data_IF_024621769243
#
_entry.id   IF_024621769243
#
_cell.length_a   1.000
_cell.length_b   1.000
_cell.length_c   1.000
_cell.angle_alpha   90.00
_cell.angle_beta   90.00
_cell.angle_gamma   90.00
#
_symmetry.space_group_name_H-M   'P 1'
#
loop_
_entity.id
_entity.type
_entity.pdbx_description
1 polymer ?
#
# COMPACT_ATOMS: atom_id res chain seq x y z
N UNK A 1 13.35 9.60 -13.89
CA UNK A 1 12.55 9.61 -13.27
C UNK A 1 11.21 9.78 -13.81
N UNK A 2 10.31 9.52 -13.68
CA UNK A 2 8.72 9.66 -14.16
C UNK A 2 7.95 9.40 -12.89
N UNK A 3 6.77 10.09 -12.25
CA UNK A 3 5.96 9.94 -11.49
C UNK A 3 4.73 10.74 -12.44
N UNK A 4 4.11 9.49 -12.19
CA UNK A 4 2.79 9.86 -12.77
C UNK A 4 1.58 10.25 -11.62
N UNK A 5 0.79 11.45 -12.06
CA UNK A 5 -0.42 11.80 -10.95
C UNK A 5 -1.37 12.43 -11.30
N UNK A 6 -2.46 12.13 -10.84
CA UNK A 6 -3.91 12.62 -11.31
C UNK A 6 -4.23 13.69 -10.38
N UNK A 7 -4.72 14.59 -11.09
CA UNK A 7 -4.98 16.42 -10.39
C UNK A 7 -7.08 15.90 -10.04
N UNK A 8 -7.36 16.73 -9.37
CA UNK A 8 -9.20 17.07 -8.98
C UNK A 8 -8.91 18.30 -8.83
N UNK A 9 -8.62 18.92 -9.36
CA UNK A 9 -8.84 20.71 -9.28
C UNK A 9 -10.10 21.19 -8.52
N UNK A 10 -9.96 22.36 -7.44
CA UNK A 10 -10.75 22.76 -6.80
C UNK A 10 -10.40 23.47 -5.79
N UNK A 11 -10.86 24.45 -5.24
CA UNK A 11 -10.36 25.94 -4.00
C UNK A 11 -10.36 25.53 -2.81
N UNK A 12 -10.32 24.22 -2.55
CA UNK A 12 -9.98 23.16 -1.07
C UNK A 12 -8.41 23.28 -0.63
N UNK A 13 -8.49 22.59 0.64
CA UNK A 13 -6.96 23.02 1.22
C UNK A 13 -6.58 21.45 0.47
N UNK A 14 -5.14 21.21 -0.03
CA UNK A 14 -4.94 20.12 -0.73
C UNK A 14 -4.48 18.31 -0.17
N UNK A 15 -5.17 17.80 -0.70
CA UNK A 15 -4.79 16.59 -0.34
C UNK A 15 -3.55 15.55 -0.92
N UNK A 16 -2.76 14.93 -0.48
CA UNK A 16 -1.94 14.52 -1.29
C UNK A 16 -2.23 12.78 -1.27
N UNK A 17 -2.71 11.43 -1.80
CA UNK A 17 -2.95 9.94 -1.66
C UNK A 17 -1.98 9.53 -2.37
N UNK A 18 -1.17 8.69 -1.50
CA UNK A 18 -0.17 7.62 -1.47
C UNK A 18 -0.61 6.33 -1.27
N UNK A 19 -0.91 5.02 -2.26
CA UNK A 19 -1.24 4.14 -2.49
C UNK A 19 -0.42 2.96 -1.78
N UNK A 20 -1.03 1.95 -1.62
CA UNK A 20 -0.36 0.81 -0.79
C UNK A 20 0.42 0.21 -2.02
N UNK A 21 1.52 -0.82 -1.70
CA UNK A 21 2.44 -1.70 -2.72
C UNK A 21 1.16 -2.57 -2.81
N UNK A 22 1.60 -2.72 -4.21
CA UNK A 22 0.77 -3.74 -5.55
C UNK A 22 -0.31 -3.27 -5.98
N UNK A 23 -1.27 -1.82 -5.47
CA UNK A 23 -1.78 -1.59 -6.16
C UNK A 23 -1.43 0.29 -6.60
N UNK A 24 -2.38 0.99 -7.36
CA UNK A 24 -1.87 2.08 -8.00
C UNK A 24 -2.70 3.60 -7.30
N UNK A 25 -2.70 4.60 -7.55
CA UNK A 25 -3.23 5.53 -7.23
C UNK A 25 -5.32 5.87 -7.66
N UNK A 26 -5.09 4.89 -8.42
CA UNK A 26 -6.94 4.61 -9.03
C UNK A 26 -7.53 3.79 -7.75
N UNK A 27 -6.60 2.67 -6.78
CA UNK A 27 -7.25 2.81 -5.33
C UNK A 27 -8.06 3.18 -4.84
N UNK A 28 -8.27 4.49 -4.36
CA UNK A 28 -8.83 5.95 -3.97
C UNK A 28 -10.19 5.92 -5.10
N UNK A 29 -10.55 5.24 -5.77
CA UNK A 29 -11.87 6.06 -6.88
C UNK A 29 -13.03 6.13 -6.02
N UNK A 30 -13.27 4.75 -5.08
CA UNK A 30 -14.36 4.32 -4.32
C UNK A 30 -14.63 5.70 -3.24
N UNK A 31 -13.44 6.34 -2.85
CA UNK A 31 -13.47 7.81 -2.01
C UNK A 31 -13.43 8.78 -2.51
N UNK A 32 -12.83 9.02 -4.05
CA UNK A 32 -12.53 10.31 -4.43
C UNK A 32 -13.43 11.77 -4.60
N UNK A 33 -14.86 11.00 -5.10
CA UNK A 33 -15.87 11.85 -5.32
C UNK A 33 -16.26 12.44 -4.24
N UNK A 34 -16.27 12.03 -3.32
CA UNK A 34 -16.56 12.43 -1.96
C UNK A 34 -15.66 13.27 -1.39
N UNK A 35 -14.11 13.22 -1.34
CA UNK A 35 -13.12 13.49 -0.77
C UNK A 35 -12.93 14.82 -1.65
N UNK A 36 -13.31 15.18 -3.15
CA UNK A 36 -13.04 16.12 -3.75
C UNK A 36 -14.38 17.51 -3.19
N UNK A 37 -15.34 16.77 -2.60
CA UNK A 37 -16.03 18.12 -2.24
C UNK A 37 -15.26 18.71 -0.91
N UNK A 38 -13.86 18.57 -0.34
CA UNK A 38 -13.41 19.10 0.99
C UNK A 38 -12.46 19.04 0.43
N UNK A 39 -11.71 18.38 -0.40
CA UNK A 39 -10.26 18.86 -1.18
C UNK A 39 -9.91 18.55 -2.41
N UNK A 40 -9.09 19.38 -2.60
CA UNK A 40 -8.20 19.51 -3.87
C UNK A 40 -7.26 18.22 -3.80
N UNK A 41 -7.57 17.27 -4.88
CA UNK A 41 -6.66 16.13 -4.68
C UNK A 41 -5.36 15.67 -5.66
N UNK A 42 -4.52 15.32 -5.40
CA UNK A 42 -3.65 14.37 -5.58
C UNK A 42 -3.31 13.18 -5.48
N UNK A 43 -3.15 12.48 -6.96
CA UNK A 43 -3.18 10.96 -6.10
C UNK A 43 -2.12 10.86 -7.42
N UNK A 44 -0.69 9.85 -6.69
CA UNK A 44 0.64 9.47 -6.93
C UNK A 44 0.82 8.07 -7.05
N UNK A 45 1.22 7.79 -8.05
CA UNK A 45 1.44 6.63 -8.43
C UNK A 45 3.03 6.84 -8.12
N UNK A 46 3.78 6.08 -7.10
CA UNK A 46 5.02 5.73 -6.91
C UNK A 46 6.02 4.89 -7.73
N UNK A 47 7.29 4.72 -7.91
CA UNK A 47 7.68 4.35 -8.60
C UNK A 47 7.69 3.02 -8.59
N UNK A 48 7.50 2.13 -9.63
CA UNK A 48 7.25 0.59 -9.27
C UNK A 48 5.70 0.61 -9.51
N UNK A 49 5.18 1.34 -9.82
CA UNK A 49 3.20 1.16 -9.85
C UNK A 49 2.62 2.04 -10.84
N UNK A 50 1.56 1.32 -11.18
CA UNK A 50 0.92 2.06 -11.99
C UNK A 50 1.70 2.87 -13.52
N UNK A 51 1.69 3.93 -13.62
CA UNK A 51 2.01 4.78 -14.99
C UNK A 51 3.45 5.51 -14.54
N UNK A 52 3.97 4.86 -13.04
CA UNK A 52 5.02 6.00 -13.09
C UNK A 52 6.29 4.87 -13.10
N UNK A 53 7.70 5.68 -13.70
CA UNK A 53 8.86 5.30 -14.19
C UNK A 53 9.32 3.70 -13.28
N UNK A 54 9.66 2.73 -13.69
CA UNK A 54 9.93 1.44 -13.09
C UNK A 54 11.68 1.63 -12.87
N UNK A 55 12.26 2.14 -11.87
CA UNK A 55 13.55 2.46 -11.68
C UNK A 55 13.84 1.96 -10.00
N UNK A 56 14.40 1.24 -10.53
CA UNK A 56 14.93 0.16 -9.47
C UNK A 56 15.43 -0.03 -8.78
N UNK A 57 16.52 1.22 -9.02
CA UNK A 57 17.61 1.81 -8.11
C UNK A 57 16.93 2.56 -6.44
N UNK A 58 15.36 3.13 -7.01
CA UNK A 58 15.15 3.79 -6.22
C UNK A 58 14.07 3.38 -5.58
N UNK A 59 13.58 1.78 -5.05
CA UNK A 59 12.63 1.44 -4.35
C UNK A 59 12.65 1.39 -3.01
N UNK A 60 13.34 2.46 -2.86
CA UNK A 60 13.34 2.37 -0.83
C UNK A 60 12.69 3.76 -0.67
N UNK A 61 12.74 3.76 0.53
CA UNK A 61 12.00 4.66 1.66
C UNK A 61 12.55 6.14 1.31
N UNK A 62 13.70 6.33 1.37
CA UNK A 62 14.14 7.58 1.30
C UNK A 62 14.25 8.08 -0.09
N UNK A 63 14.74 7.98 -1.28
CA UNK A 63 14.81 7.72 -2.41
C UNK A 63 13.11 8.19 -3.09
N UNK A 64 12.06 7.28 -2.55
CA UNK A 64 10.99 7.62 -3.09
C UNK A 64 10.57 8.92 -2.25
N UNK A 65 10.14 8.69 -0.91
CA UNK A 65 10.24 9.92 0.13
C UNK A 65 10.69 11.27 -0.82
N UNK A 66 11.66 11.64 -1.28
CA UNK A 66 13.06 12.92 -1.36
C UNK A 66 11.82 12.98 -2.72
N UNK A 67 11.66 12.11 -3.73
CA UNK A 67 11.35 12.55 -5.00
C UNK A 67 9.59 13.12 -5.33
N UNK A 68 8.79 12.46 -3.92
CA UNK A 68 7.38 13.12 -3.61
C UNK A 68 7.55 14.32 -3.13
N UNK A 69 8.78 14.78 -2.18
CA UNK A 69 8.68 16.09 -1.47
C UNK A 69 9.05 16.97 -2.65
N UNK A 70 9.88 16.72 -3.80
CA UNK A 70 10.00 17.49 -4.98
C UNK A 70 9.34 17.89 -5.29
N UNK A 71 8.42 16.44 -5.41
CA UNK A 71 6.72 16.98 -6.48
C UNK A 71 6.20 18.01 -5.29
N UNK A 72 6.19 18.10 -4.26
CA UNK A 72 5.00 18.88 -3.55
C UNK A 72 5.62 20.30 -3.66
N UNK A 73 7.02 20.48 -3.77
CA UNK A 73 8.06 21.75 -4.06
C UNK A 73 7.81 22.20 -4.96
N UNK A 74 7.64 21.32 -6.69
CA UNK A 74 7.78 21.79 -7.76
C UNK A 74 6.11 22.12 -8.66
N UNK A 75 5.43 21.00 -7.79
CA UNK A 75 3.98 20.59 -8.32
C UNK A 75 3.12 21.39 -7.62
N UNK A 76 2.91 20.86 -6.57
CA UNK A 76 1.78 22.02 -5.33
C UNK A 76 2.14 22.90 -4.65
N UNK A 77 2.94 22.83 -4.52
CA UNK A 77 3.64 24.90 -4.43
C UNK A 77 3.23 25.43 -3.34
N UNK A 78 2.31 24.42 -2.19
CA UNK A 78 1.77 25.19 -1.17
C UNK A 78 1.49 23.97 -0.16
N UNK A 79 0.84 24.48 1.09
CA UNK A 79 0.77 23.46 1.99
C UNK A 79 0.19 22.19 1.83
N UNK A 80 -0.07 21.03 2.03
CA UNK A 80 -0.59 19.88 1.67
C UNK A 80 -0.89 18.83 2.85
N UNK A 81 -2.05 18.09 2.97
CA UNK A 81 -2.04 17.00 3.96
C UNK A 81 -2.03 15.98 3.32
N UNK A 82 -1.65 15.07 3.65
CA UNK A 82 -0.99 13.61 3.00
C UNK A 82 -1.61 12.43 3.84
N UNK A 83 -2.10 11.45 2.98
CA UNK A 83 -2.75 10.46 3.47
C UNK A 83 -1.80 9.17 2.88
N UNK A 84 -1.45 8.20 3.29
CA UNK A 84 -0.84 7.19 2.87
C UNK A 84 -1.52 6.22 3.25
N UNK A 85 -2.10 5.16 2.50
CA UNK A 85 -2.10 3.61 3.03
C UNK A 85 -1.04 2.32 3.32
N UNK A 86 -0.77 1.55 3.76
CA UNK A 86 0.04 0.68 4.06
C UNK A 86 1.76 1.54 3.79
N UNK A 87 2.00 0.54 3.03
CA UNK A 87 3.44 1.27 2.50
C UNK A 87 3.45 2.67 1.95
N UNK A 88 2.49 2.82 1.57
CA UNK A 88 2.21 4.48 1.24
C UNK A 88 2.11 5.65 2.96
N UNK A 89 2.03 4.68 3.51
CA UNK A 89 2.13 5.66 5.07
C UNK A 89 3.04 5.71 5.71
N UNK A 90 4.07 4.70 5.09
CA UNK A 90 5.72 4.80 5.01
C UNK A 90 6.44 5.79 5.03
N UNK A 91 5.87 6.00 3.37
CA UNK A 91 6.86 7.10 2.45
C UNK A 91 6.19 7.88 2.96
N UNK A 92 4.70 8.52 3.24
CA UNK A 92 3.81 10.07 4.21
C UNK A 92 4.64 9.79 5.15
N UNK A 93 5.05 9.54 5.96
CA UNK A 93 5.36 9.41 7.34
C UNK A 93 7.10 9.97 6.90
N UNK A 94 7.67 9.31 6.55
CA UNK A 94 9.05 10.24 5.70
C UNK A 94 9.34 11.44 5.41
N UNK A 95 7.83 12.38 4.30
CA UNK A 95 7.55 12.94 3.90
C UNK A 95 7.11 14.26 5.44
N UNK A 96 6.19 13.74 6.14
CA UNK A 96 5.97 14.59 6.74
C UNK A 96 7.18 15.10 7.96
N UNK A 97 8.31 14.32 8.28
CA UNK A 97 9.13 14.33 9.00
C UNK A 97 10.66 15.31 8.63
N UNK A 98 10.22 15.06 7.15
CA UNK A 98 11.47 15.88 6.13
C UNK A 98 11.12 17.08 5.29
N UNK A 99 9.60 17.44 5.61
CA UNK A 99 9.26 18.35 4.33
C UNK A 99 8.30 19.05 5.23
N UNK A 100 8.66 20.73 5.27
CA UNK A 100 7.81 21.42 5.78
C UNK A 100 6.60 22.21 5.43
N UNK A 101 6.35 21.63 4.43
CA UNK A 101 5.20 21.91 3.73
C UNK A 101 3.75 20.94 3.67
N UNK A 102 4.13 19.46 4.60
CA UNK A 102 3.23 18.89 5.47
C UNK A 102 2.44 19.35 6.27
N UNK A 103 1.51 20.09 6.34
CA UNK A 103 0.40 20.62 7.01
C UNK A 103 -0.48 19.46 7.87
N UNK A 104 -0.97 18.25 7.45
CA UNK A 104 -0.98 17.39 8.70
C UNK A 104 -1.01 15.78 7.88
N UNK A 105 -1.20 14.82 8.35
CA UNK A 105 -0.38 13.33 8.15
C UNK A 105 -1.68 12.64 8.70
N UNK A 106 -2.32 11.47 7.28
CA UNK A 106 -3.36 10.64 7.58
C UNK A 106 -2.29 9.27 7.09
N UNK A 107 -2.84 8.74 8.22
CA UNK A 107 -2.08 6.95 8.29
C UNK A 107 -3.03 5.84 8.13
N UNK A 108 -3.41 4.94 7.09
CA UNK A 108 -4.01 4.32 7.08
C UNK A 108 -3.18 3.24 6.78
N UNK A 109 -3.37 2.32 8.08
CA UNK A 109 -2.54 1.10 8.88
C UNK A 109 -1.70 1.04 8.22
N UNK A 110 -0.36 1.72 8.43
CA UNK A 110 1.07 1.20 7.76
C UNK A 110 1.43 0.43 8.62
N UNK A 111 2.40 -0.13 8.06
CA UNK A 111 3.00 -1.77 8.55
C UNK A 111 4.29 -1.25 9.64
N UNK A 112 4.88 -0.07 9.89
CA UNK A 112 6.20 0.30 10.54
C UNK A 112 7.12 -1.18 11.21
N UNK A 113 7.04 -0.78 12.30
CA UNK A 113 7.98 -1.81 13.21
C UNK A 113 7.47 -3.54 12.60
N UNK A 114 6.57 -3.64 12.35
CA UNK A 114 6.30 -5.20 11.90
C UNK A 114 6.71 -5.33 10.55
N UNK A 115 7.32 -4.71 9.39
CA UNK A 115 7.47 -4.77 7.88
C UNK A 115 9.57 -4.64 7.96
N UNK A 116 9.90 -4.40 9.62
CA UNK A 116 11.30 -4.38 9.37
C UNK A 116 12.27 -5.39 9.70
N UNK A 117 13.43 -5.58 9.74
CA UNK A 117 14.16 -6.87 10.30
C UNK A 117 13.46 -8.16 10.20
N UNK A 118 13.77 -9.21 10.88
CA UNK A 118 13.45 -10.16 11.41
C UNK A 118 11.73 -10.44 11.41
N UNK A 119 10.98 -9.67 11.64
CA UNK A 119 9.79 -9.37 12.14
C UNK A 119 8.88 -9.18 10.95
N UNK A 120 9.46 -9.18 9.77
CA UNK A 120 8.77 -8.81 8.47
C UNK A 120 8.31 -10.43 8.20
N UNK A 121 9.40 -11.26 8.77
CA UNK A 121 9.03 -12.74 8.11
C UNK A 121 7.65 -13.38 8.69
N UNK A 122 7.11 -12.67 9.81
CA UNK A 122 5.53 -12.97 10.49
C UNK A 122 4.94 -12.17 9.92
N UNK A 123 4.90 -11.40 8.77
CA UNK A 123 3.57 -10.69 8.22
C UNK A 123 3.03 -11.59 6.99
N UNK A 124 1.52 -10.57 7.06
CA UNK A 124 0.93 -11.13 5.25
C UNK A 124 1.39 -11.00 4.31
N UNK A 125 1.93 -10.10 4.57
CA UNK A 125 2.60 -9.03 3.31
C UNK A 125 3.58 -10.03 2.20
N UNK A 126 4.78 -10.34 3.91
CA UNK A 126 5.92 -10.97 3.36
C UNK A 126 5.73 -12.73 2.71
N UNK A 127 4.92 -13.19 3.35
CA UNK A 127 4.45 -15.05 3.16
C UNK A 127 3.87 -14.08 1.98
N UNK A 128 2.89 -13.28 1.58
CA UNK A 128 2.11 -13.52 0.57
C UNK A 128 2.89 -12.21 -0.64
N UNK A 129 2.84 -11.40 -0.85
CA UNK A 129 3.31 -10.94 -1.69
C UNK A 129 4.88 -10.38 -2.16
N UNK A 130 5.55 -10.55 -1.05
CA UNK A 130 7.19 -10.32 -0.96
C UNK A 130 7.47 -11.37 -1.82
N UNK A 131 7.29 -12.93 -0.98
CA UNK A 131 7.49 -13.63 -1.39
C UNK A 131 7.57 -14.42 -2.88
N UNK A 132 6.43 -13.85 -2.71
CA UNK A 132 5.66 -14.46 -4.65
C UNK A 132 6.71 -13.37 -5.85
N UNK A 133 6.93 -12.37 -5.12
CA UNK A 133 7.88 -11.79 -6.26
C UNK A 133 9.12 -11.73 -6.02
N UNK A 134 9.95 -12.34 -5.24
CA UNK A 134 10.68 -13.04 -5.04
C UNK A 134 11.40 -14.63 -5.96
N UNK A 135 10.20 -15.33 -5.65
CA UNK A 135 10.02 -16.20 -6.51
C UNK A 135 9.70 -15.93 -7.94
N UNK A 136 9.08 -14.77 -8.30
CA UNK A 136 9.13 -14.75 -9.38
C UNK A 136 10.19 -14.00 -10.58
N UNK A 137 11.19 -13.58 -9.67
CA UNK A 137 12.33 -12.58 -10.34
C UNK A 137 13.16 -13.90 -10.39
N UNK A 138 13.24 -14.66 -9.88
CA UNK A 138 14.70 -16.19 -9.84
C UNK A 138 13.74 -17.55 -10.71
N UNK A 139 13.23 -17.13 -11.57
CA UNK A 139 12.52 -18.11 -12.72
C UNK A 139 12.45 -17.27 -13.97
N UNK A 140 12.60 -18.39 -15.01
CA UNK A 140 12.05 -17.40 -16.24
C UNK A 140 10.99 -18.31 -17.17
N UNK A 141 10.08 -19.29 -16.61
CA UNK A 141 9.29 -20.19 -16.90
C UNK A 141 8.06 -19.38 -17.19
N UNK A 142 7.27 -18.60 -16.54
CA UNK A 142 6.24 -17.58 -16.59
C UNK A 142 6.73 -16.08 -16.62
N UNK A 143 6.14 -14.98 -17.46
CA UNK A 143 6.50 -14.55 -17.89
C UNK A 143 5.68 -13.35 -17.08
N UNK A 144 4.00 -13.98 -17.06
CA UNK A 144 2.99 -13.42 -17.05
C UNK A 144 3.27 -12.65 -15.08
N UNK A 145 3.78 -11.75 -14.43
CA UNK A 145 3.33 -11.50 -12.87
C UNK A 145 1.96 -11.28 -12.40
N UNK A 146 0.74 -10.92 -13.00
CA UNK A 146 -0.35 -11.24 -12.76
C UNK A 146 -1.04 -12.53 -12.28
N UNK A 147 -0.59 -13.28 -13.67
CA UNK A 147 -0.85 -15.04 -13.24
C UNK A 147 -0.02 -15.91 -12.38
N UNK A 148 0.94 -14.92 -12.10
CA UNK A 148 2.29 -15.70 -11.33
C UNK A 148 1.72 -15.61 -10.26
N UNK A 149 1.20 -14.48 -9.44
CA UNK A 149 0.61 -14.05 -8.49
C UNK A 149 -0.53 -14.92 -7.68
N UNK A 150 -1.28 -14.43 -8.92
CA UNK A 150 -2.79 -15.13 -8.78
C UNK A 150 -2.58 -16.93 -8.52
N UNK A 151 -1.69 -17.60 -8.93
CA UNK A 151 -1.21 -19.19 -8.46
C UNK A 151 -0.44 -19.28 -7.38
N UNK A 152 0.16 -18.13 -6.88
CA UNK A 152 0.81 -18.34 -5.82
C UNK A 152 0.54 -17.53 -4.96
N UNK A 153 -0.20 -16.99 -4.66
CA UNK A 153 -0.17 -15.97 -3.38
C UNK A 153 -1.05 -17.08 -2.17
N UNK A 154 -0.74 -16.49 -1.31
CA UNK A 154 -0.53 -17.33 0.11
C UNK A 154 -1.76 -17.42 0.66
N UNK A 155 -2.65 -16.57 0.18
CA UNK A 155 -4.70 -17.04 -0.04
C UNK A 155 -4.81 -18.50 -0.05
N UNK A 156 -4.09 -18.95 -0.87
CA UNK A 156 -4.70 -20.52 -1.26
C UNK A 156 -5.08 -21.33 0.00
N UNK A 157 -3.95 -20.97 1.14
CA UNK A 157 -3.37 -21.97 2.35
C UNK A 157 -4.78 -21.97 3.15
N UNK A 158 -5.90 -20.50 2.55
CA UNK A 158 -7.29 -20.55 3.61
C UNK A 158 -8.31 -21.60 2.94
N UNK A 159 -8.11 -22.31 1.67
CA UNK A 159 -8.57 -23.50 1.08
C UNK A 159 -8.27 -24.76 1.70
N UNK A 160 -9.48 -25.60 1.94
CA UNK A 160 -9.21 -26.96 2.23
C UNK A 160 -8.40 -28.05 1.65
N UNK A 161 -7.29 -28.64 2.64
CA UNK A 161 -5.85 -29.27 1.71
C UNK A 161 -6.41 -30.02 0.67
N UNK A 162 -7.68 -30.40 0.82
CA UNK A 162 -8.02 -31.78 0.20
C UNK A 162 -8.06 -31.60 -1.23
N UNK A 163 -8.83 -30.11 -1.23
CA UNK A 163 -9.48 -29.60 -2.40
C UNK A 163 -8.92 -28.30 -3.17
N UNK A 164 -7.81 -28.10 -2.66
CA UNK A 164 -6.82 -26.58 -2.80
C UNK A 164 -6.40 -26.58 -4.38
N UNK A 165 -5.35 -27.79 -4.21
CA UNK A 165 -4.25 -28.41 -5.94
C UNK A 165 -5.71 -28.50 -6.55
N UNK A 166 -6.32 -28.75 -6.63
CA UNK A 166 -7.65 -28.93 -7.81
C UNK A 166 -8.09 -27.70 -8.52
N UNK A 167 -8.86 -26.76 -7.26
CA UNK A 167 -9.24 -25.49 -7.64
C UNK A 167 -8.78 -24.83 -7.94
N UNK A 168 -7.13 -24.48 -7.30
CA UNK A 168 -5.84 -23.40 -7.85
C UNK A 168 -5.55 -23.80 -9.38
N UNK A 169 -5.61 -25.29 -9.92
CA UNK A 169 -5.93 -25.56 -11.18
C UNK A 169 -6.35 -25.05 -11.87
N UNK A 170 -7.58 -25.29 -11.83
CA UNK A 170 -8.84 -25.31 -12.77
C UNK A 170 -9.07 -23.81 -12.44
N UNK A 171 -8.84 -22.82 -11.47
CA UNK A 171 -8.87 -21.46 -11.45
C UNK A 171 -8.05 -20.91 -12.38
N UNK A 172 -6.64 -21.16 -12.48
CA UNK A 172 -5.07 -21.05 -13.07
C UNK A 172 -5.36 -21.29 -14.07
N UNK A 173 -5.48 -22.07 -15.13
CA UNK A 173 -6.61 -22.28 -15.95
C UNK A 173 -7.46 -21.66 -16.68
N UNK A 174 -8.70 -21.21 -15.88
CA UNK A 174 -9.08 -19.74 -16.46
C UNK A 174 -8.13 -18.40 -16.46
N UNK A 175 -7.23 -18.34 -15.58
CA UNK A 175 -6.94 -17.40 -15.19
C UNK A 175 -5.79 -17.09 -16.72
N UNK A 176 -5.20 -17.96 -16.85
CA UNK A 176 -4.13 -17.84 -17.91
C UNK A 176 -5.03 -17.55 -19.26
N UNK A 177 -5.65 -18.30 -19.79
CA UNK A 177 -6.72 -17.94 -21.08
C UNK A 177 -7.57 -16.53 -20.95
N UNK A 178 -7.79 -16.04 -19.70
CA UNK A 178 -8.06 -14.95 -19.57
C UNK A 178 -6.89 -13.81 -19.81
N UNK A 179 -5.75 -14.34 -19.28
CA UNK A 179 -4.48 -13.24 -19.71
C UNK A 179 -4.45 -13.20 -21.07
N UNK A 180 -4.03 -14.45 -21.96
CA UNK A 180 -3.61 -14.69 -23.14
C UNK A 180 -4.66 -13.84 -24.07
N UNK A 181 -6.28 -13.70 -23.61
CA UNK A 181 -6.84 -13.02 -24.61
C UNK A 181 -6.92 -11.47 -24.28
N UNK A 182 -6.23 -11.29 -22.80
CA UNK A 182 -6.43 -9.49 -22.19
C UNK A 182 -5.21 -9.49 -21.77
N UNK A 183 -4.34 -9.11 -22.43
CA UNK A 183 -2.55 -9.10 -21.63
C UNK A 183 -2.83 -7.70 -21.15
N UNK A 184 -3.27 -6.69 -21.69
CA UNK A 184 -3.06 -5.25 -21.17
C UNK A 184 -4.66 -4.94 -19.88
N UNK A 185 -5.59 -6.11 -19.91
CA UNK A 185 -6.20 -5.93 -18.67
C UNK A 185 -5.91 -6.68 -17.58
N UNK A 186 -6.90 -5.93 -16.12
CA UNK A 186 -6.43 -6.48 -15.09
C UNK A 186 -7.23 -7.97 -15.29
N UNK A 187 -6.65 -9.02 -14.37
CA UNK A 187 -7.17 -10.19 -14.45
C UNK A 187 -8.39 -10.19 -13.72
N UNK A 188 -9.24 -11.08 -14.37
CA UNK A 188 -10.56 -11.23 -13.66
C UNK A 188 -10.73 -13.23 -13.75
N UNK A 189 -11.38 -13.23 -12.89
CA UNK A 189 -10.95 -14.70 -12.73
C UNK A 189 -12.92 -14.80 -11.75
N UNK A 190 -13.80 -15.48 -12.79
CA UNK A 190 -15.07 -15.85 -12.59
C UNK A 190 -14.85 -16.50 -11.04
N UNK A 191 -16.00 -16.23 -10.65
CA UNK A 191 -16.58 -16.07 -9.10
C UNK A 191 -15.38 -16.47 -8.38
N UNK A 192 -14.48 -15.31 -8.15
CA UNK A 192 -13.32 -15.48 -7.32
C UNK A 192 -14.03 -14.33 -5.85
N UNK A 193 -13.52 -14.10 -4.96
CA UNK A 193 -14.20 -13.19 -4.34
C UNK A 193 -13.69 -11.47 -4.43
N UNK A 194 -14.62 -10.73 -4.27
CA UNK A 194 -14.48 -9.25 -4.79
C UNK A 194 -12.86 -8.95 -4.20
N UNK A 195 -13.17 -9.13 -2.53
CA UNK A 195 -12.29 -8.61 -1.80
C UNK A 195 -10.87 -9.01 -2.44
N UNK A 196 -10.49 -10.30 -2.98
CA UNK A 196 -9.27 -10.57 -3.12
C UNK A 196 -8.92 -9.94 -4.86
N UNK A 197 -9.76 -9.59 -5.55
CA UNK A 197 -10.02 -9.05 -6.59
C UNK A 197 -9.13 -7.07 -6.80
N UNK A 198 -9.26 -6.92 -5.38
CA UNK A 198 -8.48 -5.58 -4.87
C UNK A 198 -7.09 -5.66 -5.26
N UNK A 199 -6.85 -6.41 -4.51
CA UNK A 199 -5.58 -6.89 -4.57
C UNK A 199 -4.14 -6.66 -6.46
N UNK A 200 -5.74 -7.02 -7.38
CA UNK A 200 -4.78 -7.63 -8.79
C UNK A 200 -5.25 -6.11 -9.47
N UNK A 201 -6.20 -5.22 -8.68
CA UNK A 201 -6.20 -3.80 -9.88
C UNK A 201 -5.02 -2.81 -9.88
N UNK A 202 -4.14 -2.99 -8.98
CA UNK A 202 -2.14 -3.02 -9.32
C UNK A 202 -1.30 -3.69 -10.15
N UNK A 203 -1.59 -4.92 -9.37
CA UNK A 203 -0.65 -5.66 -10.21
C UNK A 203 -0.01 -6.09 -11.97
N UNK A 204 -0.75 -5.54 -12.30
CA UNK A 204 -0.85 -5.71 -13.99
C UNK A 204 0.22 -4.07 -14.92
N UNK A 205 0.10 -3.25 -13.40
CA UNK A 205 1.06 -2.11 -13.57
C UNK A 205 2.39 -2.00 -12.48
N UNK A 206 2.70 -3.44 -11.97
CA UNK A 206 3.61 -3.28 -10.75
C UNK A 206 4.64 -4.16 -11.06
N UNK A 207 6.00 -3.52 -11.09
CA UNK A 207 7.39 -4.14 -10.95
C UNK A 207 7.49 -5.28 -9.84
N UNK A 208 8.20 -6.48 -10.13
CA UNK A 208 8.14 -7.23 -8.60
C UNK A 208 9.38 -6.88 -8.12
N UNK A 209 10.09 -6.18 -8.56
CA UNK A 209 11.28 -5.78 -7.76
C UNK A 209 11.32 -4.72 -6.85
N UNK A 210 10.27 -4.25 -7.27
CA UNK A 210 9.62 -3.56 -5.96
C UNK A 210 9.19 -4.27 -4.52
N UNK A 211 8.51 -5.50 -5.01
CA UNK A 211 8.24 -6.40 -3.74
C UNK A 211 9.63 -7.34 -3.20
N UNK A 212 10.55 -7.22 -4.18
CA UNK A 212 11.67 -7.77 -3.90
C UNK A 212 12.63 -6.65 -2.72
N UNK A 213 11.93 -5.76 -2.88
CA UNK A 213 12.86 -4.24 -2.06
C UNK A 213 12.50 -4.55 -0.32
N UNK A 214 10.76 -5.43 -0.35
CA UNK A 214 10.26 -5.37 0.82
C UNK A 214 10.51 -7.51 1.62
N UNK A 215 11.38 -8.00 0.35
CA UNK A 215 11.73 -9.33 0.65
C UNK A 215 13.02 -9.51 1.38
N UNK A 216 14.22 -8.79 1.05
CA UNK A 216 15.58 -8.33 1.08
C UNK A 216 15.66 -7.12 2.10
N UNK A 217 14.50 -6.55 2.66
CA UNK A 217 14.57 -5.31 3.30
C UNK A 217 15.08 -4.01 3.18
N UNK A 218 15.39 -4.11 1.84
CA UNK A 218 16.20 -3.24 1.27
C UNK A 218 15.62 -1.81 1.19
N UNK A 219 14.28 -1.91 1.11
CA UNK A 219 13.06 -0.76 1.39
C UNK A 219 13.29 -0.02 2.23
N UNK A 220 13.68 -0.35 3.34
CA UNK A 220 13.63 0.40 4.91
C UNK A 220 15.43 0.51 5.14
N UNK A 221 16.38 0.38 4.17
CA UNK A 221 17.59 0.79 4.21
C UNK A 221 17.98 2.16 4.60
N UNK A 222 18.64 2.25 6.16
CA UNK A 222 19.02 3.54 6.30
C UNK A 222 17.92 3.99 7.16
N UNK A 223 16.92 3.49 7.26
CA UNK A 223 15.23 4.11 7.89
C UNK A 223 15.75 3.49 9.52
N UNK A 224 16.33 4.97 10.39
CA UNK A 224 15.24 4.79 11.81
C UNK A 224 13.76 5.51 12.15
N UNK A 225 13.23 4.62 12.02
CA UNK A 225 11.39 4.67 12.33
C UNK A 225 11.40 5.53 13.81
N UNK A 226 12.12 4.96 14.82
CA UNK A 226 12.13 5.73 15.76
C UNK A 226 12.50 7.53 15.89
N UNK A 227 13.56 7.48 15.30
CA UNK A 227 14.10 9.20 14.67
C UNK A 227 12.97 9.71 13.67
N UNK A 228 12.53 8.95 12.83
CA UNK A 228 11.39 9.53 11.89
C UNK A 228 10.18 9.89 12.38
N UNK A 229 9.66 9.01 13.21
CA UNK A 229 8.57 9.32 13.32
C UNK A 229 8.17 10.63 14.65
N UNK A 230 9.57 10.21 15.93
CA UNK A 230 9.44 11.76 16.81
C UNK A 230 9.93 12.76 16.10
N UNK A 231 10.44 13.67 14.61
CA UNK A 231 10.77 14.20 14.22
C UNK A 231 9.15 14.75 13.40
N UNK A 232 8.12 13.97 13.04
CA UNK A 232 6.82 14.23 12.90
C UNK A 232 6.10 15.46 13.68
N UNK A 233 5.77 16.89 13.15
CA UNK A 233 5.57 17.84 13.94
C UNK A 233 3.76 17.94 13.80
N UNK A 234 3.36 17.61 12.27
CA UNK A 234 1.93 18.03 11.80
C UNK A 234 1.18 17.32 12.61
N UNK A 235 -0.14 17.62 12.71
CA UNK A 235 -1.44 16.55 13.34
C UNK A 235 -0.92 15.19 12.75
N UNK A 236 -1.42 14.22 13.27
CA UNK A 236 -1.10 13.20 12.82
C UNK A 236 -2.73 12.49 13.09
N UNK A 237 -3.39 11.62 11.75
CA UNK A 237 -4.92 10.84 12.28
C UNK A 237 -3.90 9.57 11.58
N UNK A 238 -4.38 8.47 12.79
CA UNK A 238 -4.18 7.17 12.50
C UNK A 238 -5.33 6.32 11.92
N UNK A 239 -5.62 6.06 11.38
CA UNK A 239 -6.31 4.68 10.95
C UNK A 239 -6.13 3.54 11.10
N UNK A 240 -6.61 2.94 12.06
CA UNK A 240 -5.55 1.41 12.76
C UNK A 240 -7.18 0.43 12.14
N UNK A 241 -6.91 -0.65 10.43
CA UNK A 241 -7.61 -1.45 10.77
C UNK A 241 -7.63 -2.82 11.84
N UNK A 242 -8.59 -3.82 11.78
CA UNK A 242 -8.20 -4.88 12.62
C UNK A 242 -7.02 -5.58 12.13
N UNK A 243 -6.29 -6.11 13.10
CA UNK A 243 -5.46 -6.98 12.95
C UNK A 243 -5.76 -7.95 13.87
N UNK A 244 -5.82 -9.61 13.44
CA UNK A 244 -5.22 -10.82 14.01
C UNK A 244 -4.38 -11.38 14.28
N UNK A 245 -3.61 -12.61 14.94
CA UNK A 245 -2.64 -12.89 14.79
C UNK A 245 -3.04 -14.84 14.72
N UNK A 246 -2.56 -15.20 13.75
CA UNK A 246 -3.01 -16.73 13.23
C UNK A 246 -2.34 -17.38 14.52
N UNK A 247 -2.79 -19.21 14.52
CA UNK A 247 -2.15 -19.82 15.35
C UNK A 247 -0.46 -20.09 15.09
N UNK A 248 -0.48 -20.36 13.77
CA UNK A 248 1.10 -19.83 13.26
C UNK A 248 2.08 -18.25 13.85
N UNK A 249 1.33 -17.67 14.42
CA UNK A 249 2.27 -16.23 14.47
C UNK A 249 1.98 -15.36 13.48
N UNK A 250 1.21 -15.08 12.36
CA UNK A 250 1.55 -15.24 11.22
C UNK A 250 0.28 -13.66 11.73
N UNK A 251 0.72 -12.70 11.40
CA UNK A 251 0.50 -11.00 11.22
C UNK A 251 -0.71 -10.64 10.22
N UNK A 252 -1.82 -11.08 10.33
CA UNK A 252 -2.94 -10.53 9.30
C UNK A 252 -3.75 -9.59 9.31
N UNK A 253 -2.69 -8.49 9.06
CA UNK A 253 -2.77 -6.61 8.81
C UNK A 253 -1.38 -6.21 9.06
N UNK A 254 -1.37 -5.31 9.20
CA UNK A 254 -0.24 -4.02 8.86
C UNK A 254 0.61 -4.61 10.35
N UNK A 255 0.14 -3.60 11.21
CA UNK A 255 0.82 -3.92 12.62
C UNK A 255 -0.11 -4.29 13.65
N UNK A 256 1.00 -4.82 14.89
CA UNK A 256 -0.12 -5.52 16.10
C UNK A 256 -0.52 -3.56 17.06
N UNK A 257 -0.96 -4.30 18.28
CA UNK A 257 -1.28 -2.96 19.17
C UNK A 257 0.09 -2.13 19.87
N UNK A 258 0.79 -3.39 20.06
CA UNK A 258 2.24 -3.13 20.70
C UNK A 258 2.52 -2.32 19.94
N UNK A 259 2.63 -2.67 18.36
CA UNK A 259 3.44 -1.66 17.68
C UNK A 259 2.90 -0.21 17.10
N UNK A 260 1.51 -0.20 17.33
CA UNK A 260 0.57 1.05 17.14
C UNK A 260 1.07 1.93 18.52
N UNK A 261 1.20 1.46 19.70
CA UNK A 261 1.33 1.74 21.32
C UNK A 261 2.92 2.91 20.67
N UNK A 262 4.00 2.09 20.11
CA UNK A 262 5.13 2.86 20.03
C UNK A 262 4.51 3.39 18.83
N UNK A 263 4.36 3.34 17.97
CA UNK A 263 4.11 4.73 17.16
C UNK A 263 3.88 5.74 17.72
N UNK A 264 2.46 5.54 18.61
CA UNK A 264 1.54 6.43 19.58
C UNK A 264 2.80 7.15 20.56
N UNK A 265 3.74 6.64 21.11
CA UNK A 265 4.85 7.47 22.42
C UNK A 265 5.67 8.31 21.38
N UNK A 266 5.63 8.36 20.05
CA UNK A 266 6.52 8.87 19.11
C UNK A 266 6.03 9.74 18.57
N UNK A 267 5.07 9.40 17.75
CA UNK A 267 4.55 11.04 17.16
C UNK A 267 3.57 11.54 18.36
N UNK A 268 4.03 12.58 18.35
CA UNK A 268 3.35 13.52 19.93
C UNK A 268 2.12 14.30 19.37
N UNK A 269 1.77 14.31 18.70
CA UNK A 269 0.30 15.23 18.00
C UNK A 269 -0.63 14.54 17.22
N UNK A 270 -0.78 12.69 17.70
CA UNK A 270 -1.53 11.62 16.86
C UNK A 270 -3.11 11.57 17.49
N UNK A 271 -3.82 11.35 16.94
CA UNK A 271 -5.09 10.81 17.19
C UNK A 271 -5.36 9.14 16.95
N UNK A 272 -5.89 8.46 17.35
CA UNK A 272 -6.50 6.84 16.36
C UNK A 272 -7.96 6.60 16.53
N UNK A 273 -8.37 6.51 15.63
CA UNK A 273 -9.78 5.84 14.89
C UNK A 273 -9.33 4.38 14.49
N UNK A 274 -10.25 3.89 15.19
CA UNK A 274 -10.09 2.03 14.97
C UNK A 274 -11.30 1.95 14.37
N UNK A 275 -10.85 0.57 13.09
CA UNK A 275 -12.23 0.16 12.82
C UNK A 275 -12.30 -1.59 11.87
N UNK A 276 -13.37 -1.94 12.58
CA UNK A 276 -14.11 -3.05 12.46
C UNK A 276 -13.99 -3.42 10.66
N UNK A 277 -12.37 -4.16 10.35
CA UNK A 277 -12.90 -3.97 9.26
C UNK A 277 -11.28 -4.72 8.27
N UNK A 278 -10.95 -5.06 7.58
CA UNK A 278 -9.51 -5.34 6.82
C UNK A 278 -8.57 -3.93 6.13
N UNK A 279 -7.44 -4.35 5.78
CA UNK A 279 -6.45 -3.47 6.00
C UNK A 279 -6.51 -2.32 5.18
N UNK A 280 -7.52 -2.28 4.41
CA UNK A 280 -8.13 -1.50 3.28
C UNK A 280 -9.29 -0.84 3.67
N UNK A 281 -8.62 0.68 4.25
CA UNK A 281 -10.34 0.99 5.57
C UNK A 281 -10.74 1.41 4.48
N UNK A 282 -10.06 2.48 3.53
CA UNK A 282 -11.54 2.71 2.26
C UNK A 282 -12.22 2.37 1.21
N UNK A 283 -11.54 0.98 1.04
CA UNK A 283 -12.38 -0.01 0.24
C UNK A 283 -13.23 -0.74 0.93
N UNK A 284 -13.01 -1.32 2.45
CA UNK A 284 -14.38 -1.66 3.43
C UNK A 284 -15.32 -0.78 4.10
N UNK A 285 -14.91 0.26 4.42
CA UNK A 285 -15.44 1.13 5.35
C UNK A 285 -15.36 2.32 4.60
N UNK A 286 -15.90 2.63 3.52
CA UNK A 286 -15.67 4.53 2.48
C UNK A 286 -16.18 5.16 3.15
N UNK A 287 -17.71 4.87 3.91
CA UNK A 287 -18.37 6.46 4.56
C UNK A 287 -17.46 6.62 5.91
N UNK A 288 -17.40 5.92 6.42
CA UNK A 288 -16.55 5.83 7.55
C UNK A 288 -15.41 6.31 7.48
N UNK A 289 -14.24 6.03 6.40
CA UNK A 289 -13.40 6.32 5.89
C UNK A 289 -13.49 8.54 5.58
N UNK A 290 -14.47 8.69 5.14
CA UNK A 290 -14.31 9.56 4.53
C UNK A 290 -15.09 10.95 5.91
N UNK A 291 -15.74 10.02 6.86
CA UNK A 291 -16.41 10.38 7.65
C UNK A 291 -15.01 11.45 8.81
N UNK A 292 -14.18 10.27 9.06
CA UNK A 292 -12.68 10.32 9.56
C UNK A 292 -12.07 11.68 9.44
N UNK A 293 -11.74 11.87 7.88
CA UNK A 293 -11.02 12.43 7.05
C UNK A 293 -11.57 14.13 7.26
N UNK A 294 -12.93 14.40 7.33
CA UNK A 294 -13.86 15.38 6.91
C UNK A 294 -14.19 15.86 8.59
N UNK A 295 -13.81 15.39 9.70
CA UNK A 295 -14.04 16.12 10.95
C UNK A 295 -12.96 16.45 11.04
N UNK A 296 -12.28 17.46 11.24
CA UNK A 296 -10.83 18.32 11.05
C UNK A 296 -11.05 19.80 10.76
#
# INVERSE_FOLDING_TARGET
SVLNYYEIVTDKPKLLLLHAQGTNSLSFMNVVDKLSKHFHIYLVDYYGHGKSSFNREKYNLIDIGNDIIKFIEEVIKDNVSILGHSSGGLIASYIASNCELCSGLILEDPPFFASVGDRRFNTYNYVDLSTVCHNFISQDEIKDFAYYYFINQYCWNFFPDDSREKIRTKLGELALKYREKHPDKNLKVMFWPKKFLEAFRGIQNYDPYFGESFYNDSFNANVDYNKLLSNIKCETLFLKAKTTIGDDGLIQGALTDEDLEQVNKLISNMNIERFDCGHGIHVDKPKQFVKALIRK
#
